data_IF_137677493421
#
_entry.id   IF_137677493421
#
_cell.length_a   1.000
_cell.length_b   1.000
_cell.length_c   1.000
_cell.angle_alpha   90.00
_cell.angle_beta   90.00
_cell.angle_gamma   90.00
#
_symmetry.space_group_name_H-M   'P 1'
#
loop_
_entity.id
_entity.type
_entity.pdbx_description
1 polymer ?
#
# COMPACT_ATOMS: atom_id res chain seq x y z
N UNK A 1 -5.72 19.43 -18.11
CA UNK A 1 -5.90 19.12 -17.05
C UNK A 1 -5.24 17.54 -16.67
N UNK A 2 -4.15 17.52 -16.18
CA UNK A 2 -3.33 16.12 -15.64
C UNK A 2 -4.00 16.24 -14.26
N UNK A 3 -4.70 15.16 -14.13
CA UNK A 3 -5.26 14.65 -12.85
C UNK A 3 -4.04 13.44 -11.73
N UNK A 4 -3.03 14.46 -12.23
CA UNK A 4 -1.99 13.55 -11.12
C UNK A 4 -2.04 13.65 -10.00
N UNK A 5 -2.88 12.60 -9.05
CA UNK A 5 -3.10 12.66 -7.22
C UNK A 5 -2.26 12.41 -6.96
N UNK A 6 -1.31 13.39 -5.83
CA UNK A 6 -0.23 12.23 -4.82
C UNK A 6 -1.00 12.71 -3.05
N UNK A 7 -1.21 11.17 -2.85
CA UNK A 7 -1.96 11.12 -1.67
C UNK A 7 -1.07 10.84 -0.37
N UNK A 8 -0.89 11.75 0.42
CA UNK A 8 0.11 11.19 1.46
C UNK A 8 -0.51 10.29 2.70
N UNK A 9 0.29 9.05 2.64
CA UNK A 9 -0.19 8.38 3.41
C UNK A 9 0.83 8.07 4.89
N UNK A 10 0.61 7.40 5.86
CA UNK A 10 1.48 7.14 7.17
C UNK A 10 2.19 6.21 7.03
N UNK A 11 2.37 5.73 5.49
CA UNK A 11 2.99 4.71 5.03
C UNK A 11 4.86 4.73 5.46
N UNK A 12 5.47 4.51 6.55
CA UNK A 12 6.77 4.80 6.33
C UNK A 12 7.96 3.15 6.20
N UNK A 13 6.99 2.28 6.52
CA UNK A 13 8.38 1.07 6.42
C UNK A 13 7.75 0.55 4.96
N UNK A 14 8.68 0.27 4.36
CA UNK A 14 8.95 -0.21 2.79
C UNK A 14 8.52 -1.67 2.84
N UNK A 15 9.13 -2.55 3.80
CA UNK A 15 8.75 -3.96 4.25
C UNK A 15 7.23 -4.22 4.16
N UNK A 16 6.72 -3.71 5.01
CA UNK A 16 5.16 -3.63 5.64
C UNK A 16 4.07 -2.74 4.39
N UNK A 17 4.54 -2.22 3.71
CA UNK A 17 3.84 -2.18 2.65
C UNK A 17 3.87 -3.08 1.04
N UNK A 18 5.20 -3.52 1.12
CA UNK A 18 5.37 -5.29 0.10
C UNK A 18 4.47 -5.81 0.63
N UNK A 19 4.46 -6.14 2.08
CA UNK A 19 3.44 -6.98 2.39
C UNK A 19 2.32 -6.60 1.63
N UNK A 20 1.85 -5.66 2.33
CA UNK A 20 0.74 -5.39 2.30
C UNK A 20 -0.05 -5.55 0.68
N UNK A 21 0.76 -5.47 -0.50
CA UNK A 21 0.68 -5.35 -1.94
C UNK A 21 0.80 -6.68 -1.85
N UNK A 22 1.68 -7.52 -1.56
CA UNK A 22 1.59 -9.35 -2.09
C UNK A 22 0.38 -9.92 -1.20
N UNK A 23 -0.25 -9.50 -0.19
CA UNK A 23 -1.43 -10.04 0.19
C UNK A 23 -2.77 -9.43 -0.82
N UNK A 24 -2.83 -8.32 -1.13
CA UNK A 24 -3.53 -8.31 -1.81
C UNK A 24 -3.55 -8.38 -3.48
N UNK A 25 -2.71 -9.21 -3.53
CA UNK A 25 -2.45 -10.44 -5.31
C UNK A 25 -1.57 -9.13 -5.91
N UNK A 26 -1.48 -8.10 -5.74
CA UNK A 26 -1.00 -7.21 -6.66
C UNK A 26 0.71 -7.55 -6.77
N UNK A 27 1.20 -7.54 -8.06
CA UNK A 27 2.34 -7.58 -8.61
C UNK A 27 3.00 -5.95 -8.52
N UNK A 28 4.44 -5.75 -7.88
CA UNK A 28 4.98 -4.41 -7.59
C UNK A 28 6.24 -4.82 -8.19
N UNK A 29 6.91 -3.43 -8.47
CA UNK A 29 8.46 -3.54 -8.89
C UNK A 29 8.99 -2.88 -7.86
N UNK A 30 10.04 -2.70 -7.37
CA UNK A 30 11.13 -2.15 -6.65
C UNK A 30 11.88 -1.26 -7.09
N UNK A 31 12.64 -0.51 -6.33
CA UNK A 31 14.11 0.28 -6.76
C UNK A 31 13.71 1.33 -7.41
N UNK A 32 14.91 2.17 -8.52
CA UNK A 32 14.96 3.55 -9.30
C UNK A 32 13.38 3.10 -10.49
N UNK A 33 12.64 2.83 -10.43
CA UNK A 33 11.32 2.64 -11.09
C UNK A 33 10.93 4.07 -11.32
N UNK A 34 10.12 3.71 -13.00
CA UNK A 34 8.99 5.24 -12.97
C UNK A 34 7.75 4.74 -13.56
N UNK A 35 6.93 5.40 -12.99
CA UNK A 35 5.50 5.68 -13.44
C UNK A 35 5.05 6.49 -14.68
N UNK A 36 4.65 5.87 -15.84
CA UNK A 36 3.65 6.84 -16.65
C UNK A 36 2.34 6.85 -16.42
N UNK A 37 2.18 8.07 -16.54
CA UNK A 37 0.88 8.56 -16.71
C UNK A 37 0.01 9.67 -17.12
N UNK A 38 -0.94 10.42 -17.66
CA UNK A 38 -1.25 11.06 -18.53
C UNK A 38 -0.61 11.63 -19.30
N UNK A 39 0.10 12.11 -20.70
CA UNK A 39 0.88 12.64 -21.68
C UNK A 39 2.40 11.34 -21.35
N UNK A 40 2.43 10.84 -21.06
CA UNK A 40 3.52 9.94 -20.94
C UNK A 40 4.78 10.47 -19.56
N UNK A 41 3.95 11.22 -18.85
CA UNK A 41 4.63 12.07 -17.98
C UNK A 41 5.28 10.64 -16.91
N UNK A 42 6.98 10.54 -16.89
CA UNK A 42 7.17 9.78 -16.07
C UNK A 42 7.55 10.12 -14.65
N UNK A 43 7.07 9.96 -13.79
CA UNK A 43 7.11 10.49 -12.76
C UNK A 43 8.39 8.68 -11.71
N UNK A 44 9.22 9.58 -10.94
CA UNK A 44 10.23 8.74 -9.92
C UNK A 44 9.83 8.01 -9.18
N UNK A 45 9.30 6.97 -8.75
CA UNK A 45 8.52 6.55 -7.60
C UNK A 45 9.48 4.85 -6.74
N UNK A 46 9.55 4.64 -5.76
CA UNK A 46 10.17 3.72 -5.04
C UNK A 46 9.69 2.36 -5.29
N UNK A 47 8.58 2.28 -5.56
CA UNK A 47 7.61 1.03 -5.69
C UNK A 47 6.52 1.64 -6.79
N UNK A 48 6.56 0.57 -7.60
CA UNK A 48 5.37 0.78 -9.04
C UNK A 48 4.59 -0.43 -9.11
N UNK A 49 3.40 -0.46 -9.52
CA UNK A 49 2.18 -1.00 -9.58
C UNK A 49 1.74 -1.07 -11.13
N UNK A 50 1.98 -1.99 -11.87
CA UNK A 50 1.37 -1.76 -12.90
C UNK A 50 -0.23 -1.94 -12.85
N UNK A 51 -1.21 -1.56 -13.90
CA UNK A 51 -2.81 -1.57 -13.55
C UNK A 51 -2.89 -2.28 -14.73
N UNK A 52 -4.13 -2.72 -15.02
CA UNK A 52 -4.48 -3.37 -16.39
C UNK A 52 -4.47 -2.63 -17.41
N UNK A 53 -4.77 -0.82 -17.26
CA UNK A 53 -4.59 -0.12 -18.45
C UNK A 53 -3.31 0.48 -18.84
N UNK A 54 -2.38 -0.10 -20.08
CA UNK A 54 -1.09 0.19 -20.67
C UNK A 54 -0.99 1.60 -20.33
N UNK A 55 -0.31 2.13 -19.47
CA UNK A 55 0.07 3.45 -19.36
C UNK A 55 -0.78 4.26 -18.27
N UNK A 56 -0.72 3.32 -17.63
CA UNK A 56 -1.42 3.84 -16.31
C UNK A 56 -0.95 3.28 -15.12
N UNK A 57 -0.36 3.86 -14.38
CA UNK A 57 0.83 2.93 -13.14
C UNK A 57 0.38 3.67 -11.82
N UNK A 58 0.35 2.83 -10.96
CA UNK A 58 0.59 3.35 -9.54
C UNK A 58 1.81 3.38 -8.63
N UNK A 59 2.17 4.38 -7.86
CA UNK A 59 3.60 4.24 -7.79
C UNK A 59 3.04 4.87 -5.78
N UNK A 60 4.44 4.75 -5.04
CA UNK A 60 5.18 4.82 -3.99
C UNK A 60 5.88 5.98 -4.29
N UNK A 61 5.97 6.64 -4.01
CA UNK A 61 7.06 7.50 -4.02
C UNK A 61 7.18 8.11 -2.49
N UNK A 62 8.76 7.91 -2.19
CA UNK A 62 9.30 8.29 -0.69
C UNK A 62 9.16 9.61 -0.43
N UNK A 63 8.53 10.15 0.37
CA UNK A 63 8.49 11.98 0.72
C UNK A 63 8.85 12.14 2.18
N UNK A 64 10.09 13.25 2.54
CA UNK A 64 10.38 12.93 3.85
C UNK A 64 10.66 12.02 4.03
N UNK A 65 9.41 11.55 5.20
CA UNK A 65 9.64 10.21 5.60
C UNK A 65 8.64 9.07 5.49
N UNK A 66 7.85 9.22 4.54
CA UNK A 66 6.88 8.28 4.50
C UNK A 66 6.84 7.85 3.13
N UNK A 67 5.88 7.49 2.38
CA UNK A 67 5.61 6.68 0.87
C UNK A 67 4.31 7.27 1.06
N UNK A 68 4.13 8.13 -0.45
CA UNK A 68 2.93 8.65 -0.82
C UNK A 68 2.83 8.02 -2.02
N UNK A 69 1.28 7.91 -2.33
CA UNK A 69 0.68 7.24 -3.48
C UNK A 69 0.43 8.46 -4.49
N UNK A 70 1.21 7.74 -5.70
CA UNK A 70 0.92 8.73 -6.77
C UNK A 70 0.49 7.82 -8.04
N UNK A 71 -0.44 8.26 -8.47
CA UNK A 71 -1.45 7.58 -9.35
C UNK A 71 -1.82 9.08 -10.24
N UNK A 72 -2.36 8.45 -11.84
CA UNK A 72 -3.33 9.05 -12.83
C UNK A 72 -4.53 8.39 -12.39
N UNK A 73 -5.49 8.39 -11.27
CA UNK A 73 -6.91 8.07 -11.50
C UNK A 73 -7.33 8.09 -12.30
N UNK A 74 -7.52 8.67 -13.08
CA UNK A 74 -8.56 9.22 -14.33
C UNK A 74 -8.20 8.39 -15.12
N UNK A 75 -7.46 7.09 -15.37
CA UNK A 75 -7.04 6.47 -16.56
C UNK A 75 -7.18 4.96 -16.26
N UNK A 76 -6.92 4.35 -14.88
CA UNK A 76 -7.09 3.52 -13.85
C UNK A 76 -8.65 3.17 -13.41
N UNK A 77 -9.50 2.09 -14.58
CA UNK A 77 -10.43 1.74 -14.01
C UNK A 77 -10.91 0.27 -13.98
N UNK A 78 -9.82 0.09 -13.63
CA UNK A 78 -9.84 -1.50 -13.13
C UNK A 78 -9.61 -1.51 -11.37
N UNK A 79 -9.39 -0.23 -10.82
CA UNK A 79 -8.61 -0.08 -9.57
C UNK A 79 -9.44 1.30 -8.51
N UNK A 80 -10.26 1.61 -7.85
CA UNK A 80 -10.56 2.64 -7.28
C UNK A 80 -9.84 3.06 -6.53
N UNK A 81 -9.52 4.23 -6.36
CA UNK A 81 -8.40 4.98 -5.23
C UNK A 81 -9.10 4.88 -3.87
N UNK A 82 -10.17 4.72 -3.55
CA UNK A 82 -10.77 5.16 -2.38
C UNK A 82 -10.41 3.54 -1.80
N UNK A 83 -10.50 2.45 -2.34
CA UNK A 83 -10.83 1.35 -2.41
C UNK A 83 -9.64 0.46 -2.08
N UNK A 84 -8.32 0.76 -2.60
CA UNK A 84 -7.07 1.11 -3.13
C UNK A 84 -6.79 1.24 -1.09
N UNK A 85 -6.54 2.86 -1.48
CA UNK A 85 -6.16 3.47 0.06
C UNK A 85 -6.46 2.48 0.99
N UNK A 86 -7.90 2.11 0.90
CA UNK A 86 -8.13 1.62 2.35
C UNK A 86 -7.80 0.16 2.87
N UNK A 87 -7.77 -0.92 1.54
CA UNK A 87 -7.09 -1.95 1.54
C UNK A 87 -5.41 -1.82 2.04
N UNK A 88 -4.74 -1.16 0.99
CA UNK A 88 -3.21 -1.10 1.78
C UNK A 88 -3.20 -0.70 2.96
N UNK A 89 -3.41 0.67 3.49
CA UNK A 89 -3.72 1.58 4.97
C UNK A 89 -3.71 0.03 5.69
N UNK A 90 -5.09 -0.82 5.69
CA UNK A 90 -5.17 -1.71 6.35
C UNK A 90 -4.89 -2.72 6.88
N UNK A 91 -4.20 -3.21 5.51
CA UNK A 91 -2.84 -4.70 5.74
C UNK A 91 -1.73 -3.85 6.01
N UNK A 92 -1.56 -2.63 5.36
CA UNK A 92 0.01 -2.07 6.11
C UNK A 92 -0.40 -2.34 7.87
N UNK A 93 -1.73 -1.17 8.29
CA UNK A 93 -1.50 -1.09 9.68
C UNK A 93 -1.11 -2.57 10.52
N UNK A 94 -1.96 -3.93 9.91
CA UNK A 94 -2.23 -5.08 10.65
C UNK A 94 -0.54 -5.52 10.40
N UNK A 95 0.28 -5.32 9.02
CA UNK A 95 1.62 -5.50 9.30
C UNK A 95 2.31 -5.12 10.10
N UNK A 96 2.29 -3.84 10.35
CA UNK A 96 3.25 -2.56 11.12
C UNK A 96 2.52 -3.16 12.70
N UNK A 97 1.62 -2.80 12.95
CA UNK A 97 1.21 -3.31 14.27
C UNK A 97 1.73 -5.22 14.81
N UNK A 98 1.74 -5.98 14.19
CA UNK A 98 1.97 -7.27 14.36
C UNK A 98 3.79 -7.43 14.79
N UNK A 99 4.16 -6.96 13.43
CA UNK A 99 5.86 -6.87 13.24
C UNK A 99 5.91 -6.09 15.37
N UNK A 100 5.75 -5.32 15.39
CA UNK A 100 5.98 -4.16 16.68
C UNK A 100 5.21 -5.02 17.86
N UNK A 101 4.17 -5.56 17.72
CA UNK A 101 3.73 -6.57 18.84
C UNK A 101 4.69 -8.09 18.96
N UNK A 102 4.85 -8.43 17.78
CA UNK A 102 6.29 -9.39 17.57
C UNK A 102 7.31 -9.00 18.62
N UNK A 103 8.14 -7.89 18.40
CA UNK A 103 9.19 -7.50 18.97
C UNK A 103 8.83 -6.73 20.22
N UNK A 104 7.79 -6.92 20.97
CA UNK A 104 7.52 -6.36 22.15
C UNK A 104 7.46 -7.87 22.55
N UNK A 105 7.03 -8.99 22.24
CA UNK A 105 7.46 -10.65 22.98
C UNK A 105 5.64 -11.02 22.81
N UNK A 106 4.91 -10.36 21.98
CA UNK A 106 3.35 -10.62 21.92
C UNK A 106 3.77 -11.44 20.45
N UNK A 107 2.78 -12.64 20.98
CA UNK A 107 2.60 -12.90 19.69
C UNK A 107 1.06 -13.34 19.19
N UNK A 108 0.55 -13.60 17.81
CA UNK A 108 -0.92 -13.44 17.35
C UNK A 108 -1.23 -14.69 17.53
N UNK A 109 -2.75 -14.75 18.95
CA UNK A 109 -3.61 -15.52 19.36
C UNK A 109 -4.55 -16.02 18.61
N UNK A 110 -5.09 -14.75 18.05
CA UNK A 110 -6.23 -14.73 17.14
C UNK A 110 -6.79 -14.15 16.11
N UNK A 111 -7.01 -14.81 15.05
CA UNK A 111 -7.30 -13.56 13.98
C UNK A 111 -8.65 -13.60 13.62
N UNK A 112 -9.49 -12.56 13.58
CA UNK A 112 -10.93 -12.89 13.63
C UNK A 112 -11.58 -11.95 12.63
N UNK A 113 -11.92 -12.09 11.49
CA UNK A 113 -12.44 -11.13 10.62
C UNK A 113 -14.50 -10.95 10.87
N UNK A 114 -14.78 -10.32 11.85
CA UNK A 114 -16.05 -9.97 11.69
C UNK A 114 -16.88 -10.12 10.42
N UNK A 115 -17.67 -9.92 10.67
CA UNK A 115 -18.81 -9.43 9.23
C UNK A 115 -18.79 -7.91 9.94
N UNK A 116 -18.53 -7.33 8.51
CA UNK A 116 -18.44 -5.78 8.40
C UNK A 116 -17.31 -5.16 8.38
N UNK A 117 -16.53 -5.93 7.68
CA UNK A 117 -14.68 -4.96 7.45
C UNK A 117 -14.00 -4.68 8.57
N UNK A 118 -14.06 -5.43 9.94
CA UNK A 118 -13.29 -5.21 11.04
C UNK A 118 -12.61 -6.56 11.64
N UNK A 119 -11.45 -6.15 11.35
CA UNK A 119 -10.41 -7.30 11.91
C UNK A 119 -10.18 -7.15 13.40
N UNK A 120 -10.49 -8.23 14.03
CA UNK A 120 -9.96 -8.27 15.37
C UNK A 120 -9.21 -8.81 15.27
N UNK A 121 -7.56 -8.39 15.98
CA UNK A 121 -6.74 -9.38 16.64
C UNK A 121 -6.87 -9.32 18.13
N UNK A 122 -6.30 -10.62 18.47
CA UNK A 122 -6.28 -10.84 19.50
C UNK A 122 -4.65 -11.29 19.95
N UNK A 123 -4.32 -10.90 21.17
CA UNK A 123 -2.77 -10.95 21.42
C UNK A 123 -2.40 -11.64 22.79
N UNK A 124 -1.27 -12.43 22.67
CA UNK A 124 -0.99 -12.97 23.60
C UNK A 124 0.20 -12.88 24.13
N UNK A 125 0.73 -12.20 25.04
CA UNK A 125 2.13 -12.11 25.46
C UNK A 125 2.78 -13.53 26.52
N UNK A 126 3.84 -14.11 24.95
CA UNK A 126 4.53 -14.93 25.53
C UNK A 126 6.00 -14.92 26.24
N UNK A 127 6.01 -14.88 27.37
CA UNK A 127 6.82 -14.33 28.52
C UNK A 127 7.95 -15.56 28.48
#
# INVERSE_FOLDING_TARGET
>A
MSHFTSIKTQIVEKEYLKQALSDLGHAYQEGNVQIRGYQGIQTPVAIKIPTKNSGYEIGFRQLDNAYEIVADWWGIRDIKQDQFLQQVSQLYAYHAAKAKLEEQGFSLASEETQEGDRLHLVLRRVV
#
